data_IF_933554373994
#
_entry.id   IF_933554373994
#
_cell.length_a   1.000
_cell.length_b   1.000
_cell.length_c   1.000
_cell.angle_alpha   90.00
_cell.angle_beta   90.00
_cell.angle_gamma   90.00
#
_symmetry.space_group_name_H-M   'P 1'
#
loop_
_entity.id
_entity.type
_entity.pdbx_description
1 polymer ?
#
# COMPACT_ATOMS: atom_id res chain seq x y z
N UNK A 1 8.58 2.36 7.39
CA UNK A 1 7.65 3.25 7.59
C UNK A 1 7.80 4.15 8.59
N UNK A 2 8.02 4.11 9.94
CA UNK A 2 8.17 4.64 11.11
C UNK A 2 9.19 5.96 11.17
N UNK A 3 10.27 5.47 10.04
CA UNK A 3 11.46 6.51 10.25
C UNK A 3 10.99 7.74 8.63
N UNK A 4 9.83 7.18 8.27
CA UNK A 4 9.57 8.68 7.19
C UNK A 4 8.76 9.59 7.93
N UNK A 5 8.75 10.82 7.64
CA UNK A 5 8.62 11.83 7.92
C UNK A 5 6.96 11.94 7.26
N UNK A 6 5.62 12.08 8.13
CA UNK A 6 4.35 12.06 7.43
C UNK A 6 4.56 13.26 6.24
N UNK A 7 3.62 12.74 5.41
CA UNK A 7 3.43 14.09 4.22
C UNK A 7 2.61 13.10 3.20
N UNK A 8 2.90 13.43 2.00
CA UNK A 8 2.47 13.00 0.76
C UNK A 8 4.14 11.48 0.44
N UNK A 9 3.64 10.49 0.30
CA UNK A 9 4.49 9.58 0.31
C UNK A 9 4.63 8.69 -0.97
N UNK A 10 3.40 9.28 -1.78
CA UNK A 10 3.27 8.66 -3.43
C UNK A 10 1.92 8.18 -3.71
N UNK A 11 2.07 7.98 -5.28
CA UNK A 11 1.00 8.47 -5.80
C UNK A 11 0.19 6.95 -5.95
N UNK A 12 -1.05 6.65 -6.08
CA UNK A 12 -1.72 6.19 -6.81
C UNK A 12 -2.44 6.04 -8.64
N UNK A 13 -1.60 5.12 -9.31
CA UNK A 13 -1.83 5.34 -11.12
C UNK A 13 -3.11 4.23 -11.10
N UNK A 14 -4.14 4.83 -11.57
CA UNK A 14 -5.66 3.49 -12.23
C UNK A 14 -5.50 3.96 -13.85
N UNK A 15 -4.94 3.44 -14.11
CA UNK A 15 -5.13 3.31 -15.78
C UNK A 15 -6.18 2.79 -16.38
N UNK A 16 -6.30 3.46 -17.56
CA UNK A 16 -7.71 3.46 -18.95
C UNK A 16 -7.82 1.89 -18.91
N UNK A 17 -7.14 0.60 -18.18
CA UNK A 17 -7.20 -0.71 -18.52
C UNK A 17 -7.66 -1.16 -17.39
N UNK A 18 -7.39 -0.53 -16.12
CA UNK A 18 -8.20 -0.89 -14.90
C UNK A 18 -6.69 -1.39 -14.08
N UNK A 19 -5.61 -1.63 -14.86
CA UNK A 19 -4.59 -1.80 -13.85
C UNK A 19 -4.15 -0.65 -13.06
N UNK A 20 -4.11 -1.25 -11.79
CA UNK A 20 -3.01 0.04 -10.87
C UNK A 20 -1.73 -0.10 -10.66
N UNK A 21 -0.96 0.84 -10.98
CA UNK A 21 0.25 0.77 -10.01
C UNK A 21 0.33 2.04 -8.79
N UNK A 22 1.29 1.90 -7.95
CA UNK A 22 1.74 2.57 -6.92
C UNK A 22 3.29 3.64 -7.57
N UNK A 23 3.89 4.52 -7.15
CA UNK A 23 4.88 5.48 -7.17
C UNK A 23 5.01 5.24 -5.81
N UNK A 24 6.36 5.33 -4.82
CA UNK A 24 6.78 5.44 -3.97
C UNK A 24 8.27 6.14 -4.08
N UNK A 25 8.46 7.66 -4.18
CA UNK A 25 9.80 8.27 -4.81
C UNK A 25 9.79 7.84 -6.25
N UNK A 26 11.18 7.37 -6.58
CA UNK A 26 11.06 6.55 -7.96
C UNK A 26 11.00 5.38 -8.79
N UNK A 27 10.12 4.57 -7.18
CA UNK A 27 10.17 3.39 -7.65
C UNK A 27 8.62 3.04 -7.68
N UNK A 28 8.58 1.94 -8.62
CA UNK A 28 7.40 1.75 -9.13
C UNK A 28 6.54 0.20 -8.57
N UNK A 29 5.29 0.40 -8.52
CA UNK A 29 4.87 -1.04 -7.71
C UNK A 29 3.70 -1.06 -8.48
N UNK A 30 3.62 -2.33 -8.43
CA UNK A 30 1.86 -2.96 -9.04
C UNK A 30 1.12 -3.33 -7.30
N UNK A 31 0.12 -3.12 -8.00
CA UNK A 31 -0.81 -3.23 -6.93
C UNK A 31 -1.76 -4.23 -7.40
N UNK A 32 -2.50 -5.50 -6.59
CA UNK A 32 -3.46 -6.11 -6.92
C UNK A 32 -4.76 -6.45 -5.77
N UNK A 33 -5.44 -7.00 -6.25
CA UNK A 33 -6.52 -7.06 -4.87
C UNK A 33 -5.84 -8.19 -4.31
N UNK A 34 -5.64 -8.12 -2.94
CA UNK A 34 -5.58 -9.17 -1.80
C UNK A 34 -6.67 -9.81 -1.81
N UNK A 35 -6.30 -11.33 -0.86
CA UNK A 35 -7.50 -12.49 -0.45
C UNK A 35 -8.50 -11.84 -0.18
N UNK A 36 -9.83 -12.13 -0.43
CA UNK A 36 -10.81 -12.27 0.46
C UNK A 36 -10.48 -12.64 1.69
N UNK A 37 -11.25 -11.78 2.78
CA UNK A 37 -11.85 -12.41 4.09
C UNK A 37 -13.05 -12.69 3.94
N UNK A 38 -12.87 -14.25 4.80
CA UNK A 38 -14.29 -14.91 4.72
C UNK A 38 -14.95 -14.46 6.70
N UNK A 39 -13.92 -13.39 7.06
CA UNK A 39 -14.62 -13.66 8.69
C UNK A 39 -14.22 -11.88 8.80
N UNK A 40 -15.19 -12.13 9.78
CA UNK A 40 -15.58 -10.26 10.22
C UNK A 40 -13.75 -10.14 10.99
N UNK A 41 -13.41 -8.90 10.45
CA UNK A 41 -12.32 -8.00 11.25
C UNK A 41 -12.80 -6.87 11.41
N UNK A 42 -11.82 -6.41 12.36
CA UNK A 42 -12.37 -4.76 12.75
C UNK A 42 -10.83 -4.40 13.02
N UNK A 43 -11.09 -2.77 12.65
CA UNK A 43 -9.89 -2.25 13.04
C UNK A 43 -9.90 -1.22 14.45
N UNK A 44 -9.39 -0.93 15.55
CA UNK A 44 -9.47 -0.91 16.93
C UNK A 44 -7.80 0.24 16.97
N UNK A 45 -8.64 1.98 17.41
CA UNK A 45 -7.45 2.41 17.83
C UNK A 45 -7.34 2.31 19.32
N UNK A 46 -5.98 2.17 20.22
CA UNK A 46 -6.23 1.81 21.19
C UNK A 46 -4.54 3.02 22.00
N UNK A 47 -5.00 3.65 22.45
CA UNK A 47 -4.56 5.01 23.58
C UNK A 47 -4.10 4.06 24.64
N UNK A 48 -2.57 3.96 24.97
CA UNK A 48 -2.87 3.12 26.58
C UNK A 48 -2.03 3.95 27.24
N UNK A 49 -1.88 5.18 26.79
CA UNK A 49 -1.65 6.25 27.66
C UNK A 49 -2.59 6.81 28.38
N UNK A 50 -3.92 7.06 27.96
CA UNK A 50 -4.65 7.94 28.31
C UNK A 50 -6.23 7.37 28.23
N UNK A 51 -6.03 5.60 28.03
CA UNK A 51 -6.84 4.35 28.06
C UNK A 51 -8.30 4.39 27.53
N UNK A 52 -7.96 5.15 26.32
CA UNK A 52 -8.64 5.12 25.43
C UNK A 52 -9.17 3.81 24.73
N UNK A 53 -10.29 3.53 23.38
CA UNK A 53 -10.27 2.54 22.82
C UNK A 53 -11.41 2.79 21.81
N UNK A 54 -11.09 2.91 20.67
CA UNK A 54 -12.19 3.39 19.76
C UNK A 54 -12.26 2.44 18.51
N UNK A 55 -13.31 1.87 18.13
CA UNK A 55 -13.39 1.13 16.75
C UNK A 55 -13.31 2.05 15.78
N UNK A 56 -12.74 1.59 14.94
CA UNK A 56 -12.62 2.80 13.51
C UNK A 56 -13.81 1.77 12.58
N UNK A 57 -14.05 0.78 12.35
CA UNK A 57 -14.85 -0.16 11.61
C UNK A 57 -14.29 -1.65 11.58
N UNK A 58 -14.68 -2.05 10.58
CA UNK A 58 -14.75 -2.93 9.49
C UNK A 58 -13.73 -3.07 8.84
N UNK A 59 -12.63 -4.52 8.81
CA UNK A 59 -11.46 -4.24 7.76
C UNK A 59 -12.34 -3.92 6.05
N UNK A 60 -11.07 -3.35 5.70
CA UNK A 60 -11.82 -3.37 4.06
C UNK A 60 -10.88 -4.27 3.22
N UNK A 61 -11.30 -4.05 1.58
CA UNK A 61 -10.43 -4.82 0.87
C UNK A 61 -8.97 -4.50 1.02
N UNK A 62 -8.61 -5.74 1.51
CA UNK A 62 -6.91 -5.38 1.19
C UNK A 62 -6.53 -5.70 -0.57
N UNK A 63 -5.25 -4.68 -0.09
CA UNK A 63 -4.25 -4.23 -1.66
C UNK A 63 -2.94 -4.42 -1.09
N UNK A 64 -2.39 -5.36 -2.56
CA UNK A 64 -0.84 -6.22 -2.35
C UNK A 64 0.01 -5.72 -3.23
N UNK A 65 0.81 -5.14 -2.74
CA UNK A 65 1.47 -3.49 -3.28
C UNK A 65 3.10 -4.81 -3.49
N UNK A 66 3.53 -4.82 -4.80
CA UNK A 66 4.96 -5.38 -5.08
C UNK A 66 5.47 -4.28 -5.81
N UNK A 67 6.78 -4.99 -5.77
CA UNK A 67 7.81 -4.47 -6.80
C UNK A 67 7.23 -4.25 -7.97
N UNK A 68 7.50 -3.53 -8.95
CA UNK A 68 7.30 -3.59 -10.25
C UNK A 68 8.88 -4.62 -10.80
N UNK A 69 9.31 -5.94 -11.15
CA UNK A 69 10.21 -6.39 -11.47
C UNK A 69 10.76 -5.76 -12.84
N UNK A 70 9.70 -6.02 -13.39
CA UNK A 70 10.23 -5.65 -15.08
C UNK A 70 10.67 -4.17 -15.48
N UNK A 71 9.94 -3.37 -14.35
CA UNK A 71 10.87 -1.86 -14.09
C UNK A 71 12.08 -1.83 -13.64
N UNK A 72 11.97 -2.76 -12.37
CA UNK A 72 13.51 -2.74 -11.74
C UNK A 72 14.64 -3.25 -13.09
N UNK A 73 14.47 -4.47 -13.46
CA UNK A 73 15.18 -5.30 -13.98
C UNK A 73 15.54 -3.88 -15.74
N UNK A 74 15.01 -3.31 -16.16
CA UNK A 74 14.62 -2.52 -17.41
C UNK A 74 16.33 -1.53 -17.00
N UNK A 75 15.49 -1.08 -15.62
CA UNK A 75 16.88 0.18 -15.10
C UNK A 75 18.35 -0.41 -15.04
N UNK A 76 18.38 -1.56 -14.12
CA UNK A 76 19.94 -2.13 -14.78
C UNK A 76 20.38 -2.37 -15.82
N UNK A 77 19.63 -2.82 -16.94
CA UNK A 77 20.38 -3.11 -18.54
C UNK A 77 20.48 -2.06 -18.90
N UNK A 78 19.36 -0.85 -18.92
CA UNK A 78 20.07 0.53 -19.34
C UNK A 78 21.28 1.33 -19.08
N UNK A 79 21.90 0.89 -17.80
CA UNK A 79 22.90 1.05 -16.98
C UNK A 79 24.45 0.83 -17.50
N UNK A 80 24.31 -0.30 -18.79
CA UNK A 80 25.37 -0.99 -19.23
C UNK A 80 25.55 -0.29 -20.70
#
# INVERSE_FOLDING_TARGET
MKELPGGLMGKILVYKSGKVKMTLGDALFDVSAGSKCSFAQEVIAIDSREKHCCSIGEDGNHAIVTPDIDSLLYSIVKME
#
